data_IF_362176476360
#
_entry.id   IF_362176476360
#
_cell.length_a   1.000
_cell.length_b   1.000
_cell.length_c   1.000
_cell.angle_alpha   90.00
_cell.angle_beta   90.00
_cell.angle_gamma   90.00
#
_symmetry.space_group_name_H-M   'P 1'
#
loop_
_entity.id
_entity.type
_entity.pdbx_description
1 polymer ?
#
# COMPACT_ATOMS: atom_id res chain seq x y z
N UNK A 1 -11.38 35.86 36.67
CA UNK A 1 -10.68 35.86 35.52
C UNK A 1 -9.82 35.06 35.69
N UNK A 2 -9.63 33.29 35.12
CA UNK A 2 -8.71 32.48 35.25
C UNK A 2 -7.51 33.17 34.23
N UNK A 3 -6.63 33.66 34.69
CA UNK A 3 -5.68 33.99 33.90
C UNK A 3 -4.82 32.56 33.77
N UNK A 4 -5.53 31.91 32.44
CA UNK A 4 -4.21 30.45 32.11
C UNK A 4 -2.87 31.03 31.81
N UNK A 5 -2.28 30.68 32.53
CA UNK A 5 -0.78 31.03 32.31
C UNK A 5 -0.41 29.60 30.96
N UNK A 6 -0.61 30.56 30.00
CA UNK A 6 0.04 29.86 28.67
C UNK A 6 1.76 29.16 28.93
N UNK A 7 1.52 28.03 29.03
CA UNK A 7 3.27 27.16 29.04
C UNK A 7 3.98 27.38 27.80
N UNK A 8 4.88 28.37 27.43
CA UNK A 8 5.23 29.03 26.39
C UNK A 8 6.40 27.74 25.97
N UNK A 9 6.56 26.43 26.55
CA UNK A 9 7.85 25.55 26.27
C UNK A 9 7.73 24.86 25.12
N UNK A 10 8.31 24.73 24.17
CA UNK A 10 8.45 23.63 22.80
C UNK A 10 7.94 22.52 23.28
N UNK A 11 8.27 22.12 24.31
CA UNK A 11 7.84 20.79 24.80
C UNK A 11 5.98 21.25 25.14
N UNK A 12 5.45 21.79 25.36
CA UNK A 12 4.28 21.58 26.08
C UNK A 12 3.32 20.87 25.66
N UNK A 13 2.47 20.46 26.01
CA UNK A 13 1.50 19.56 25.77
C UNK A 13 0.50 20.25 25.61
N UNK A 14 -0.04 21.88 26.26
CA UNK A 14 -0.63 22.65 25.75
C UNK A 14 -1.24 23.41 24.25
N UNK A 15 -0.11 23.15 23.24
CA UNK A 15 -0.27 22.90 21.59
C UNK A 15 -1.03 21.68 20.80
N UNK A 16 -0.90 20.58 21.86
CA UNK A 16 -1.76 19.10 21.30
C UNK A 16 -3.44 19.14 21.47
N UNK A 17 -3.88 19.94 21.25
CA UNK A 17 -5.48 20.20 21.24
C UNK A 17 -5.89 20.49 19.40
N UNK A 18 -6.48 18.88 19.18
CA UNK A 18 -7.06 19.02 18.22
C UNK A 18 -8.31 20.21 18.07
N UNK A 19 -8.05 20.18 16.69
CA UNK A 19 -9.34 20.95 15.80
C UNK A 19 -10.84 19.97 15.84
N UNK A 20 -11.71 21.08 15.49
CA UNK A 20 -12.92 20.05 15.31
C UNK A 20 -12.88 19.46 13.85
N UNK A 21 -12.08 19.60 12.79
CA UNK A 21 -11.88 18.88 11.46
C UNK A 21 -11.17 17.40 12.20
N UNK A 22 -10.27 17.61 12.79
CA UNK A 22 -8.99 16.75 13.54
C UNK A 22 -10.13 15.55 14.34
N UNK A 23 -10.81 15.92 15.15
CA UNK A 23 -11.77 15.27 16.07
C UNK A 23 -12.97 14.32 15.22
N UNK A 24 -13.36 15.28 14.34
CA UNK A 24 -14.37 14.21 13.60
C UNK A 24 -13.75 13.47 12.58
N UNK A 25 -12.50 13.85 12.52
CA UNK A 25 -11.91 13.39 10.80
C UNK A 25 -11.27 11.40 11.81
N UNK A 26 -10.82 11.75 12.59
CA UNK A 26 -10.34 10.94 14.02
C UNK A 26 -11.49 9.87 14.36
N UNK A 27 -12.73 10.40 15.03
CA UNK A 27 -13.48 9.87 14.87
C UNK A 27 -14.38 8.61 14.00
N UNK A 28 -14.54 9.66 12.71
CA UNK A 28 -15.08 8.71 11.64
C UNK A 28 -13.46 7.58 11.51
N UNK A 29 -12.22 7.80 11.02
CA UNK A 29 -11.22 6.86 11.28
C UNK A 29 -11.38 5.74 12.28
N UNK A 30 -11.25 5.85 13.25
CA UNK A 30 -11.74 5.06 14.04
C UNK A 30 -13.34 4.51 14.02
N UNK A 31 -14.18 4.99 13.87
CA UNK A 31 -15.46 4.27 13.70
C UNK A 31 -15.22 3.05 12.10
N UNK A 32 -14.63 3.21 11.57
CA UNK A 32 -14.32 2.48 10.48
C UNK A 32 -13.34 1.49 10.64
N UNK A 33 -12.33 1.83 11.36
CA UNK A 33 -11.08 0.65 11.87
C UNK A 33 -12.30 -0.50 12.98
N UNK A 34 -13.28 0.28 13.32
CA UNK A 34 -13.77 -0.69 14.58
C UNK A 34 -14.78 -1.59 13.94
N UNK A 35 -15.47 -0.89 12.71
CA UNK A 35 -16.05 -1.76 11.79
C UNK A 35 -15.26 -3.35 11.20
N UNK A 36 -14.30 -3.02 10.80
CA UNK A 36 -13.27 -3.66 10.09
C UNK A 36 -12.51 -4.87 11.24
N UNK A 37 -12.63 -4.26 12.40
CA UNK A 37 -12.35 -5.21 13.58
C UNK A 37 -13.90 -6.21 14.07
N UNK A 38 -15.17 -5.63 13.86
CA UNK A 38 -16.02 -6.39 13.67
C UNK A 38 -16.01 -7.66 12.73
N UNK A 39 -16.22 -7.18 11.93
CA UNK A 39 -16.32 -8.03 11.04
C UNK A 39 -14.73 -9.28 10.81
N UNK A 40 -13.68 -8.79 11.27
CA UNK A 40 -12.49 -9.52 11.72
C UNK A 40 -12.82 -10.45 13.09
N UNK A 41 -13.50 -10.00 13.84
CA UNK A 41 -13.91 -11.15 14.25
C UNK A 41 -15.76 -12.37 14.00
N UNK A 42 -16.02 -11.68 13.27
CA UNK A 42 -17.09 -12.60 11.99
C UNK A 42 -18.72 -12.54 12.72
N UNK A 43 -18.42 -10.90 13.27
CA UNK A 43 -19.73 -11.05 14.08
C UNK A 43 -20.70 -10.37 12.09
N UNK A 44 -21.69 -10.98 12.60
CA UNK A 44 -22.54 -10.99 11.08
C UNK A 44 -23.22 -9.42 11.06
N UNK A 45 -22.93 -8.56 10.14
CA UNK A 45 -23.35 -7.13 10.50
C UNK A 45 -24.50 -7.10 9.00
N UNK A 46 -25.85 -7.25 9.80
CA UNK A 46 -26.75 -7.01 8.54
C UNK A 46 -26.55 -6.28 7.47
N UNK A 47 -26.78 -6.52 6.02
CA UNK A 47 -26.10 -6.17 5.03
C UNK A 47 -25.40 -5.76 4.81
N UNK A 48 -24.12 -6.70 4.56
CA UNK A 48 -22.75 -6.86 4.56
C UNK A 48 -22.41 -5.71 3.55
N UNK A 49 -22.79 -5.08 2.62
CA UNK A 49 -22.64 -4.24 1.37
C UNK A 49 -22.22 -2.62 1.97
N UNK A 50 -23.62 -2.72 2.39
CA UNK A 50 -23.62 -1.30 3.00
C UNK A 50 -22.58 -0.61 4.41
N UNK A 51 -22.35 -1.66 5.55
CA UNK A 51 -21.20 -1.62 5.94
C UNK A 51 -19.74 -1.54 5.42
N UNK A 52 -19.69 -2.39 4.43
CA UNK A 52 -17.90 -1.98 3.13
C UNK A 52 -17.91 -0.80 2.80
N UNK A 53 -18.94 -0.77 2.02
CA UNK A 53 -18.70 0.79 1.65
C UNK A 53 -18.87 1.49 2.95
N UNK A 54 -19.78 2.03 3.22
CA UNK A 54 -19.80 2.73 4.07
C UNK A 54 -18.33 3.15 5.26
N UNK A 55 -17.47 1.49 5.49
CA UNK A 55 -16.57 1.80 6.24
C UNK A 55 -14.88 2.07 5.25
N UNK A 56 -15.23 1.97 4.13
CA UNK A 56 -14.25 2.57 3.40
C UNK A 56 -14.08 4.08 3.11
N UNK A 57 -15.73 4.18 2.96
CA UNK A 57 -16.11 5.78 2.69
C UNK A 57 -15.43 6.62 4.27
N UNK A 58 -15.84 6.00 5.21
CA UNK A 58 -15.89 6.70 6.31
C UNK A 58 -14.05 7.03 6.58
N UNK A 59 -13.33 5.44 6.38
CA UNK A 59 -11.89 6.01 6.75
C UNK A 59 -11.54 6.64 5.50
N UNK A 60 -11.58 6.81 4.05
CA UNK A 60 -10.84 7.90 3.12
C UNK A 60 -11.30 9.09 3.35
N UNK A 61 -12.56 9.45 4.41
CA UNK A 61 -13.15 11.03 4.17
C UNK A 61 -12.60 11.29 6.09
N UNK A 62 -12.52 10.29 6.94
CA UNK A 62 -11.88 10.44 7.70
C UNK A 62 -10.47 10.86 7.95
N UNK A 63 -9.43 10.18 6.64
CA UNK A 63 -8.35 10.17 6.75
C UNK A 63 -8.13 12.13 5.81
N UNK A 64 -9.12 12.70 5.32
CA UNK A 64 -9.20 13.87 3.98
C UNK A 64 -9.60 14.92 5.08
N UNK A 65 -10.37 14.84 6.12
CA UNK A 65 -10.87 15.81 6.58
C UNK A 65 -9.78 15.94 8.03
N UNK A 66 -9.14 14.86 8.53
CA UNK A 66 -8.12 14.94 9.25
C UNK A 66 -7.06 15.55 8.81
N UNK A 67 -6.48 15.77 7.75
CA UNK A 67 -5.50 16.42 6.55
C UNK A 67 -6.03 17.36 6.05
N UNK A 68 -7.16 18.32 6.13
CA UNK A 68 -7.37 19.09 6.14
C UNK A 68 -7.50 20.16 6.99
N UNK A 69 -8.26 19.57 8.61
CA UNK A 69 -7.89 19.83 9.73
C UNK A 69 -6.33 20.38 10.16
N UNK A 70 -5.07 19.68 9.70
CA UNK A 70 -3.75 19.76 10.01
C UNK A 70 -2.96 20.81 9.21
N UNK A 71 -3.21 20.47 7.97
CA UNK A 71 -2.59 21.36 7.11
C UNK A 71 -2.88 22.44 6.48
N UNK A 72 -4.53 22.58 6.44
CA UNK A 72 -4.51 23.54 5.10
C UNK A 72 -4.77 24.84 5.60
N UNK A 73 -5.16 25.19 6.79
CA UNK A 73 -4.77 26.19 7.44
C UNK A 73 -3.55 26.71 7.84
N UNK A 74 -2.24 25.94 7.73
CA UNK A 74 -0.77 26.22 8.06
C UNK A 74 -0.36 26.84 6.88
N UNK A 75 0.57 27.62 7.29
CA UNK A 75 1.57 28.02 6.17
C UNK A 75 2.19 27.31 4.82
N UNK A 76 2.23 27.22 4.03
CA UNK A 76 2.65 26.36 2.87
C UNK A 76 4.22 26.56 3.32
N UNK A 77 4.64 25.01 3.34
CA UNK A 77 6.39 24.83 3.61
C UNK A 77 6.60 23.60 4.71
N UNK A 78 7.52 23.24 4.58
CA UNK A 78 7.88 21.84 5.18
C UNK A 78 7.74 21.84 6.75
N UNK A 79 6.76 20.73 6.95
CA UNK A 79 6.00 20.39 7.91
C UNK A 79 6.49 19.33 9.15
N UNK A 80 7.57 19.18 9.36
CA UNK A 80 8.24 18.01 10.17
C UNK A 80 8.12 18.55 11.86
N UNK A 81 6.97 18.61 12.08
CA UNK A 81 7.03 19.53 13.75
C UNK A 81 6.55 17.90 14.41
N UNK A 82 7.73 18.32 16.05
CA UNK A 82 7.79 17.76 16.78
C UNK A 82 7.87 15.79 16.40
N UNK A 83 8.67 15.50 15.11
CA UNK A 83 8.36 14.18 14.78
C UNK A 83 9.66 13.27 15.72
N UNK A 84 10.54 14.23 16.61
CA UNK A 84 11.59 13.15 17.67
C UNK A 84 10.33 12.98 18.80
N UNK A 85 9.18 13.41 18.77
CA UNK A 85 8.68 13.45 20.44
C UNK A 85 7.73 12.60 20.32
N UNK A 86 7.28 12.49 18.98
CA UNK A 86 5.93 12.00 18.68
C UNK A 86 6.09 10.27 19.18
N UNK A 87 5.33 9.42 20.06
CA UNK A 87 5.40 8.09 20.78
C UNK A 87 5.25 7.38 18.96
N UNK A 88 4.98 7.78 18.23
CA UNK A 88 4.62 6.84 17.22
C UNK A 88 6.06 6.83 16.45
N UNK A 89 6.78 8.01 16.49
CA UNK A 89 7.46 8.26 15.23
C UNK A 89 8.77 8.43 16.07
N UNK A 90 9.63 7.99 17.29
CA UNK A 90 10.53 8.14 18.22
C UNK A 90 10.40 6.57 18.64
N UNK A 91 10.18 5.60 17.93
CA UNK A 91 10.17 4.42 18.31
C UNK A 91 9.97 3.87 20.19
N UNK A 92 8.74 4.46 20.37
CA UNK A 92 7.96 5.00 21.57
C UNK A 92 7.40 3.68 21.75
N UNK A 93 6.48 3.28 22.86
CA UNK A 93 5.66 2.11 22.52
C UNK A 93 4.51 2.29 21.38
N UNK A 94 3.85 3.12 21.49
CA UNK A 94 2.62 3.06 20.15
C UNK A 94 3.30 2.58 18.91
N UNK A 95 4.94 3.04 18.96
CA UNK A 95 5.58 2.70 16.95
C UNK A 95 5.71 0.88 17.76
N UNK A 96 6.04 0.58 18.66
CA UNK A 96 6.29 -1.19 18.59
C UNK A 96 5.23 -1.86 18.26
N UNK A 97 3.85 -1.34 19.37
CA UNK A 97 2.80 -1.75 18.96
C UNK A 97 1.67 -2.03 17.46
N UNK A 98 2.26 -0.56 17.10
CA UNK A 98 1.50 -0.90 15.28
C UNK A 98 2.93 -1.56 14.26
N UNK A 99 4.58 -1.88 14.48
CA UNK A 99 5.38 -2.39 14.26
C UNK A 99 4.87 -4.15 14.43
N UNK A 100 4.81 -4.77 15.47
CA UNK A 100 4.18 -6.00 16.34
C UNK A 100 2.98 -6.29 15.25
N UNK A 101 1.97 -4.80 15.36
CA UNK A 101 0.89 -5.77 14.89
C UNK A 101 0.44 -5.75 12.99
N UNK A 102 1.67 -4.82 12.46
CA UNK A 102 2.38 -4.99 11.35
C UNK A 102 2.61 -6.09 10.77
N UNK A 103 3.46 -6.86 11.68
CA UNK A 103 3.99 -7.87 11.56
C UNK A 103 3.32 -8.57 11.42
N UNK A 104 2.19 -9.20 12.51
CA UNK A 104 1.82 -9.91 12.95
C UNK A 104 0.54 -10.49 11.96
N UNK A 105 -0.35 -8.81 11.58
CA UNK A 105 -0.97 -9.00 10.13
C UNK A 105 0.00 -9.76 8.55
N UNK A 106 1.15 -9.63 8.63
CA UNK A 106 1.84 -10.11 7.37
C UNK A 106 2.10 -11.61 7.47
N UNK A 107 2.00 -11.93 8.98
CA UNK A 107 2.68 -13.62 9.20
C UNK A 107 1.27 -14.28 8.63
N UNK A 108 -0.40 -13.44 9.27
CA UNK A 108 -1.15 -14.30 9.38
C UNK A 108 -1.37 -14.22 7.73
N UNK A 109 -1.40 -12.81 6.83
CA UNK A 109 -1.89 -13.09 5.73
C UNK A 109 -1.13 -13.48 4.57
N UNK A 110 0.33 -14.29 5.23
CA UNK A 110 1.22 -14.83 4.13
C UNK A 110 0.89 -16.55 4.68
N UNK A 111 0.42 -16.61 5.85
CA UNK A 111 0.68 -18.08 6.44
C UNK A 111 -0.46 -18.53 6.60
N UNK A 112 -1.13 -17.85 7.09
CA UNK A 112 -2.45 -18.51 7.91
C UNK A 112 -3.89 -17.73 7.36
N UNK A 113 -4.21 -17.55 5.87
CA UNK A 113 -5.41 -16.82 5.83
C UNK A 113 -6.69 -17.45 5.93
N UNK A 114 -6.63 -18.65 6.60
CA UNK A 114 -7.96 -19.23 7.07
C UNK A 114 -8.35 -17.80 8.27
N UNK A 115 -7.42 -17.96 9.16
CA UNK A 115 -7.49 -16.51 10.15
C UNK A 115 -8.06 -15.07 9.73
N UNK A 116 -7.98 -14.92 8.55
CA UNK A 116 -8.58 -13.66 7.75
C UNK A 116 -10.28 -14.11 7.95
N UNK A 117 -10.18 -15.25 7.52
CA UNK A 117 -11.83 -16.15 7.08
C UNK A 117 -11.66 -16.49 5.69
N UNK A 118 -10.28 -16.68 5.20
CA UNK A 118 -10.91 -17.26 3.55
C UNK A 118 -10.61 -19.05 3.30
N UNK A 119 -12.07 -19.05 3.38
CA UNK A 119 -12.29 -20.05 2.84
C UNK A 119 -11.72 -21.29 1.63
N UNK A 120 -11.29 -22.32 2.45
CA UNK A 120 -10.79 -23.44 1.13
C UNK A 120 -11.72 -24.09 0.11
N UNK A 121 -12.95 -24.44 1.04
CA UNK A 121 -14.23 -25.06 0.76
C UNK A 121 -15.13 -24.78 0.93
N UNK A 122 -15.89 -23.50 0.16
CA UNK A 122 -17.27 -23.05 1.13
C UNK A 122 -17.13 -21.20 1.08
N UNK A 123 -17.93 -20.72 1.98
CA UNK A 123 -18.27 -19.18 1.45
C UNK A 123 -17.28 -18.95 2.43
N UNK A 124 -16.88 -17.54 2.19
CA UNK A 124 -15.85 -16.79 2.94
C UNK A 124 -16.24 -16.59 4.33
N UNK A 125 -15.75 -16.00 5.89
CA UNK A 125 -15.96 -15.81 6.42
C UNK A 125 -15.28 -14.30 7.16
N UNK A 126 -15.76 -13.92 7.88
CA UNK A 126 -14.91 -12.44 8.82
C UNK A 126 -14.56 -11.28 8.17
N UNK A 127 -13.03 -10.95 7.72
CA UNK A 127 -12.92 -10.08 7.35
C UNK A 127 -13.14 -10.45 5.74
N UNK A 128 -12.32 -11.44 5.61
CA UNK A 128 -12.08 -11.69 3.82
C UNK A 128 -14.04 -12.18 2.86
N UNK A 129 -14.26 -12.45 4.26
CA UNK A 129 -16.32 -12.27 3.47
C UNK A 129 -16.87 -11.30 3.97
N UNK A 130 -16.05 -10.66 4.52
CA UNK A 130 -16.83 -8.89 4.51
C UNK A 130 -16.83 -8.38 2.97
N UNK A 131 -15.76 -8.47 2.64
CA UNK A 131 -14.66 -7.85 0.94
C UNK A 131 -15.73 -8.62 0.01
N UNK A 132 -16.53 -9.89 0.40
CA UNK A 132 -16.98 -10.53 -1.42
C UNK A 132 -17.27 -9.58 -1.80
N UNK A 133 -18.85 -8.87 -1.15
CA UNK A 133 -19.47 -7.52 -2.42
C UNK A 133 -18.75 -7.19 -3.26
N UNK A 134 -17.77 -6.37 -2.89
CA UNK A 134 -16.55 -5.72 -3.82
C UNK A 134 -16.11 -6.41 -4.32
N UNK A 135 -15.48 -7.35 -4.08
CA UNK A 135 -14.99 -8.69 -4.72
C UNK A 135 -15.89 -8.76 -6.32
N UNK A 136 -17.08 -9.02 -5.86
CA UNK A 136 -18.11 -9.77 -7.01
C UNK A 136 -18.12 -8.81 -7.85
N UNK A 137 -18.30 -7.52 -7.42
CA UNK A 137 -18.26 -6.51 -7.93
C UNK A 137 -17.69 -5.89 -9.12
N UNK A 138 -15.94 -6.51 -8.66
CA UNK A 138 -14.98 -5.85 -9.28
C UNK A 138 -14.79 -6.82 -10.51
N UNK A 139 -14.48 -8.31 -9.97
CA UNK A 139 -13.39 -9.48 -10.45
C UNK A 139 -14.64 -10.51 -10.34
N UNK A 140 -15.79 -10.72 -10.06
CA UNK A 140 -17.17 -11.77 -10.35
C UNK A 140 -16.60 -13.06 -9.42
N UNK A 141 -15.60 -12.84 -8.41
CA UNK A 141 -15.28 -14.00 -7.85
C UNK A 141 -15.49 -14.18 -6.54
N UNK A 142 -15.06 -14.54 -5.27
CA UNK A 142 -15.20 -14.34 -3.70
C UNK A 142 -13.69 -13.54 -3.70
N UNK A 143 -14.01 -12.76 -2.51
CA UNK A 143 -12.47 -12.19 -2.37
C UNK A 143 -11.48 -13.11 -1.41
N UNK A 144 -10.16 -12.60 -2.02
CA UNK A 144 -9.26 -13.50 -1.29
C UNK A 144 -8.45 -12.47 -0.66
N UNK A 145 -7.69 -13.16 0.14
CA UNK A 145 -6.47 -12.13 0.70
C UNK A 145 -5.60 -11.00 0.56
N UNK A 146 -5.73 -11.12 -0.53
CA UNK A 146 -4.61 -10.43 -1.60
C UNK A 146 -5.78 -9.48 -2.02
N UNK A 147 -7.13 -9.89 -2.67
CA UNK A 147 -7.97 -8.76 -2.76
C UNK A 147 -8.67 -7.61 -1.16
N UNK A 148 -8.55 -8.45 -0.41
CA UNK A 148 -8.61 -7.33 0.97
C UNK A 148 -7.74 -6.70 1.12
N UNK A 149 -6.28 -7.34 1.40
CA UNK A 149 -5.32 -6.21 0.77
C UNK A 149 -4.83 -4.71 0.41
N UNK A 150 -5.13 -5.77 -1.17
CA UNK A 150 -5.43 -4.67 -2.31
C UNK A 150 -6.17 -3.41 -2.16
N UNK A 151 -7.37 -3.62 -1.93
CA UNK A 151 -8.25 -2.92 -1.36
C UNK A 151 -7.29 -1.89 -0.41
N UNK A 152 -7.52 -2.44 0.99
CA UNK A 152 -7.25 -1.07 1.98
C UNK A 152 -5.98 -0.62 1.98
N UNK A 153 -5.01 -1.34 0.93
CA UNK A 153 -3.68 -0.72 0.94
C UNK A 153 -3.86 0.63 -0.22
N UNK A 154 -5.00 0.22 -1.27
CA UNK A 154 -5.33 1.45 -2.55
C UNK A 154 -5.88 2.35 -1.77
N UNK A 155 -6.71 2.26 -0.63
CA UNK A 155 -7.60 3.16 0.34
C UNK A 155 -6.19 4.58 1.43
N UNK A 156 -5.30 3.17 1.46
CA UNK A 156 -4.38 3.91 2.29
C UNK A 156 -3.21 5.08 1.60
N UNK A 157 -3.11 4.38 0.39
CA UNK A 157 -2.35 5.52 -1.00
C UNK A 157 -2.94 6.52 -1.04
N UNK A 158 -4.35 5.87 -1.32
CA UNK A 158 -5.30 7.70 -1.87
C UNK A 158 -5.32 8.67 -0.33
N UNK A 159 -5.74 7.76 0.73
CA UNK A 159 -5.67 9.15 1.61
C UNK A 159 -5.07 9.16 2.28
N UNK A 160 -3.35 8.78 2.50
CA UNK A 160 -2.24 9.58 2.94
C UNK A 160 -1.34 9.77 1.58
N UNK A 161 -1.99 9.33 0.54
CA UNK A 161 -1.26 10.39 -1.18
C UNK A 161 -2.31 11.89 -1.16
N UNK A 162 -3.63 12.29 -0.50
CA UNK A 162 -3.95 13.15 -0.45
C UNK A 162 -3.76 14.02 0.50
N UNK A 163 -2.76 13.58 1.97
CA UNK A 163 -2.54 14.11 3.14
C UNK A 163 -1.18 14.93 2.25
N UNK A 164 -0.29 13.92 2.18
CA UNK A 164 1.11 14.30 1.61
C UNK A 164 0.99 14.85 0.24
N UNK A 165 0.14 15.43 -0.42
CA UNK A 165 -0.07 16.99 -1.46
C UNK A 165 -0.43 17.99 -1.04
N UNK A 166 -1.17 17.93 0.26
CA UNK A 166 -1.65 19.10 0.82
C UNK A 166 -0.24 19.73 1.97
N UNK A 167 0.36 18.26 2.44
CA UNK A 167 1.35 18.67 3.40
C UNK A 167 2.77 19.35 2.66
N UNK A 168 2.75 19.30 1.33
CA UNK A 168 3.65 19.54 0.03
C UNK A 168 3.25 20.00 -0.53
N UNK A 169 2.20 21.04 -0.39
CA UNK A 169 1.34 21.80 -1.53
C UNK A 169 1.93 22.77 -2.09
N UNK A 170 3.19 23.06 -1.48
CA UNK A 170 4.05 24.25 -1.96
C UNK A 170 5.29 24.18 -3.45
N UNK A 171 5.54 22.32 -3.49
CA UNK A 171 6.10 21.97 -4.38
C UNK A 171 5.23 21.13 -5.30
N UNK A 172 5.41 21.90 -6.58
CA UNK A 172 5.02 20.82 -7.76
C UNK A 172 5.41 19.44 -8.03
N UNK A 173 6.67 19.08 -7.78
CA UNK A 173 6.80 18.16 -8.32
C UNK A 173 6.55 16.65 -7.15
N UNK A 174 6.94 16.77 -5.62
CA UNK A 174 5.97 16.32 -4.90
C UNK A 174 4.41 16.13 -5.22
N UNK A 175 3.68 16.99 -5.77
CA UNK A 175 2.01 16.88 -6.23
C UNK A 175 2.30 15.71 -7.09
N UNK A 176 2.57 15.94 -8.70
CA UNK A 176 2.74 15.02 -9.41
C UNK A 176 3.42 13.94 -9.27
N UNK A 177 4.39 13.64 -8.44
CA UNK A 177 4.46 12.76 -7.93
C UNK A 177 4.08 11.49 -7.15
N UNK A 178 3.11 12.06 -6.23
CA UNK A 178 2.45 11.60 -5.63
C UNK A 178 0.85 11.08 -6.16
N UNK A 179 0.71 12.16 -7.14
CA UNK A 179 -0.90 11.76 -7.94
C UNK A 179 -0.55 10.37 -8.78
N UNK A 180 0.48 10.77 -9.58
CA UNK A 180 0.98 9.41 -10.81
C UNK A 180 1.17 8.04 -9.74
N UNK A 181 2.01 7.94 -8.72
CA UNK A 181 1.89 6.48 -7.58
C UNK A 181 0.56 6.72 -7.19
N UNK A 182 -0.49 7.37 -6.92
CA UNK A 182 -2.25 7.20 -6.51
C UNK A 182 -2.57 6.61 -8.11
N UNK A 183 -2.34 6.86 -9.28
CA UNK A 183 -3.28 6.76 -10.40
C UNK A 183 -2.43 5.28 -11.10
N UNK A 184 -1.07 4.94 -10.43
CA UNK A 184 -0.99 3.43 -10.83
C UNK A 184 -1.04 2.54 -9.86
N UNK A 185 -1.37 2.74 -8.80
CA UNK A 185 -1.77 2.05 -7.58
C UNK A 185 -3.02 2.28 -8.13
N UNK A 186 -4.57 3.00 -8.22
CA UNK A 186 -5.90 2.52 -8.18
C UNK A 186 -6.24 1.96 -10.09
N UNK A 187 -5.51 2.64 -10.84
CA UNK A 187 -5.69 2.28 -11.88
C UNK A 187 -4.91 0.97 -12.19
N UNK A 188 -3.33 0.60 -11.96
CA UNK A 188 -2.93 -0.75 -12.87
C UNK A 188 -2.29 -1.40 -11.90
N UNK A 189 -2.71 -0.72 -10.59
CA UNK A 189 -2.32 -2.06 -9.86
C UNK A 189 -3.60 -2.99 -8.94
N UNK A 190 -4.61 -1.59 -9.04
CA UNK A 190 -5.99 -2.24 -8.20
C UNK A 190 -6.95 -2.82 -9.44
N UNK A 191 -7.92 -1.26 -9.83
CA UNK A 191 -9.03 -1.42 -10.93
C UNK A 191 -8.37 -2.44 -12.28
N UNK A 192 -7.37 -2.38 -12.65
CA UNK A 192 -6.94 -3.15 -14.21
C UNK A 192 -7.09 -4.60 -14.13
N UNK A 193 -6.36 -5.13 -12.93
CA UNK A 193 -5.95 -6.60 -12.58
C UNK A 193 -7.83 -7.54 -12.59
N UNK A 194 -8.17 -6.41 -11.42
CA UNK A 194 -9.57 -6.97 -10.75
C UNK A 194 -10.33 -6.67 -12.39
N UNK A 195 -11.02 -5.54 -13.11
CA UNK A 195 -11.40 -5.80 -14.09
C UNK A 195 -10.93 -6.95 -15.17
N UNK A 196 -9.74 -7.08 -15.55
CA UNK A 196 -9.31 -8.27 -16.62
C UNK A 196 -9.52 -9.55 -16.09
N UNK A 197 -9.58 -9.88 -14.90
CA UNK A 197 -10.13 -10.69 -14.48
C UNK A 197 -11.85 -11.59 -14.17
N UNK A 198 -12.77 -10.01 -14.19
CA UNK A 198 -13.76 -9.96 -14.49
C UNK A 198 -14.45 -10.46 -16.05
N UNK A 199 -13.98 -10.09 -17.33
CA UNK A 199 -13.48 -10.20 -18.36
C UNK A 199 -13.23 -11.27 -19.19
N UNK A 200 -12.10 -12.27 -18.47
CA UNK A 200 -11.56 -13.53 -18.44
C UNK A 200 -11.68 -14.27 -17.21
N UNK A 201 -13.01 -14.99 -17.19
CA UNK A 201 -13.35 -15.39 -15.96
C UNK A 201 -12.34 -17.27 -15.82
N UNK A 202 -12.66 -17.48 -17.22
CA UNK A 202 -11.88 -18.75 -17.66
C UNK A 202 -10.78 -18.91 -17.77
N UNK A 203 -9.89 -18.05 -17.77
CA UNK A 203 -8.71 -18.38 -17.52
C UNK A 203 -7.39 -18.54 -16.60
N UNK A 204 -6.95 -19.12 -16.56
CA UNK A 204 -5.55 -19.25 -15.28
C UNK A 204 -5.22 -17.90 -14.91
N UNK A 205 -5.01 -17.88 -13.76
CA UNK A 205 -4.81 -16.40 -12.80
C UNK A 205 -3.11 -16.44 -13.22
N UNK A 206 -2.44 -15.58 -13.74
CA UNK A 206 -1.34 -15.31 -14.17
C UNK A 206 -0.76 -13.97 -13.46
N UNK A 207 -1.32 -13.16 -12.97
CA UNK A 207 -1.02 -12.06 -12.23
C UNK A 207 -0.76 -10.58 -13.25
N UNK A 208 -2.03 -10.30 -13.48
CA UNK A 208 -2.50 -9.24 -14.74
C UNK A 208 -1.64 -7.76 -14.15
N UNK A 209 -1.07 -7.74 -13.27
CA UNK A 209 -0.49 -6.28 -12.94
C UNK A 209 0.55 -5.89 -14.03
N UNK A 210 0.46 -5.30 -15.16
CA UNK A 210 1.31 -4.47 -15.93
C UNK A 210 2.76 -4.17 -15.13
N UNK A 211 2.20 -3.23 -14.32
CA UNK A 211 3.81 -2.81 -13.27
C UNK A 211 4.70 -4.03 -13.04
N UNK A 212 4.06 -5.37 -12.60
CA UNK A 212 5.10 -6.08 -11.98
C UNK A 212 6.38 -6.61 -13.07
N UNK A 213 7.66 -6.45 -12.74
CA UNK A 213 8.84 -6.88 -13.51
C UNK A 213 9.34 -7.69 -12.71
N UNK A 214 10.09 -8.67 -13.40
CA UNK A 214 11.66 -9.25 -12.68
C UNK A 214 12.29 -8.10 -12.54
N UNK A 215 13.67 -8.38 -11.46
CA UNK A 215 13.48 -9.64 -10.42
C UNK A 215 12.05 -9.01 -9.11
N UNK A 216 11.80 -7.77 -9.29
CA UNK A 216 10.36 -7.84 -8.08
C UNK A 216 9.56 -8.58 -8.24
N UNK A 217 9.20 -8.91 -9.49
CA UNK A 217 8.42 -10.21 -9.34
C UNK A 217 9.26 -11.07 -9.24
N UNK A 218 9.58 -12.19 -8.35
CA UNK A 218 10.44 -13.62 -8.56
C UNK A 218 9.57 -14.52 -8.81
N UNK A 219 8.07 -14.50 -9.13
CA UNK A 219 7.84 -16.19 -9.84
C UNK A 219 7.54 -15.58 -11.28
N UNK A 220 7.57 -14.60 -11.96
CA UNK A 220 7.60 -14.51 -13.01
C UNK A 220 7.53 -15.64 -13.87
N UNK A 221 8.85 -16.23 -14.11
CA UNK A 221 9.69 -17.51 -14.57
C UNK A 221 8.98 -18.81 -13.79
N UNK A 222 8.05 -19.30 -12.89
CA UNK A 222 8.04 -19.89 -12.66
C UNK A 222 7.25 -20.50 -13.37
N UNK A 223 7.36 -22.16 -13.20
CA UNK A 223 6.78 -22.84 -13.89
C UNK A 223 5.32 -22.84 -14.65
N UNK A 224 4.27 -22.80 -13.24
CA UNK A 224 3.15 -22.69 -12.93
C UNK A 224 2.88 -21.61 -13.67
N UNK A 225 3.41 -20.01 -13.49
CA UNK A 225 2.97 -18.54 -13.98
C UNK A 225 3.34 -18.58 -15.82
N UNK A 226 4.70 -19.37 -16.32
CA UNK A 226 4.73 -19.65 -17.71
C UNK A 226 3.60 -20.39 -18.36
N UNK A 227 3.49 -21.45 -17.82
CA UNK A 227 2.34 -22.46 -17.99
C UNK A 227 0.58 -21.72 -18.11
N UNK A 228 0.49 -21.10 -17.64
CA UNK A 228 -0.28 -20.03 -17.19
C UNK A 228 -0.39 -18.67 -17.96
N UNK A 229 0.38 -17.99 -18.91
CA UNK A 229 0.76 -17.31 -19.23
C UNK A 229 0.31 -17.86 -20.84
N UNK A 230 1.42 -18.99 -21.08
CA UNK A 230 1.00 -20.00 -22.35
C UNK A 230 -0.16 -20.18 -22.49
N UNK A 231 -0.63 -20.85 -22.09
CA UNK A 231 -2.50 -20.90 -22.05
C UNK A 231 -3.26 -20.52 -21.94
N UNK A 232 -2.85 -18.84 -21.31
CA UNK A 232 -3.87 -17.88 -21.52
C UNK A 232 -4.07 -17.48 -22.67
N UNK A 233 -3.92 -17.79 -23.81
CA UNK A 233 -4.05 -17.08 -24.73
C UNK A 233 -3.60 -15.89 -25.82
N UNK A 234 -4.06 -15.43 -25.99
CA UNK A 234 -3.59 -13.53 -26.58
C UNK A 234 -3.62 -13.27 -25.54
N UNK A 235 -3.87 -12.87 -24.59
CA UNK A 235 -3.97 -12.06 -23.59
C UNK A 235 -2.79 -12.13 -22.39
N UNK A 236 -2.56 -14.00 -22.42
CA UNK A 236 -1.61 -14.30 -21.59
C UNK A 236 -0.22 -14.05 -22.63
N UNK A 237 -0.06 -14.33 -23.81
CA UNK A 237 1.04 -14.07 -24.40
C UNK A 237 1.23 -12.78 -24.20
N UNK A 238 0.25 -11.82 -24.40
CA UNK A 238 0.61 -10.21 -24.64
C UNK A 238 1.54 -9.95 -23.27
N UNK A 239 0.77 -10.07 -22.44
CA UNK A 239 1.67 -10.50 -20.43
C UNK A 239 3.07 -10.59 -20.64
N UNK A 240 3.17 -12.11 -20.96
CA UNK A 240 4.55 -12.41 -21.31
C UNK A 240 5.58 -12.00 -22.17
N UNK A 241 5.11 -11.43 -22.98
CA UNK A 241 5.94 -10.44 -23.92
C UNK A 241 6.24 -8.66 -23.31
N UNK A 242 5.17 -8.58 -22.66
CA UNK A 242 5.17 -7.28 -22.02
C UNK A 242 5.91 -7.34 -20.89
N UNK A 243 5.87 -8.47 -20.05
CA UNK A 243 7.05 -8.58 -18.98
C UNK A 243 8.50 -8.67 -19.72
N UNK A 244 8.61 -9.40 -20.63
CA UNK A 244 10.01 -9.30 -21.21
C UNK A 244 10.60 -8.24 -21.77
N UNK A 245 9.57 -6.88 -22.16
CA UNK A 245 9.70 -6.17 -23.04
C UNK A 245 10.26 -5.11 -21.47
N UNK A 246 9.59 -4.83 -20.67
CA UNK A 246 9.54 -4.49 -19.16
C UNK A 246 11.08 -4.23 -18.70
N UNK A 247 11.47 -5.64 -18.86
CA UNK A 247 12.51 -5.85 -18.55
C UNK A 247 13.85 -5.29 -19.30
N UNK A 248 14.38 -5.92 -20.29
CA UNK A 248 15.39 -5.58 -21.66
C UNK A 248 14.94 -3.95 -22.31
N UNK A 249 13.87 -3.98 -22.39
CA UNK A 249 13.48 -2.58 -22.99
C UNK A 249 13.05 -1.35 -22.64
N UNK A 250 11.74 -0.97 -21.69
CA UNK A 250 10.98 -0.36 -20.97
C UNK A 250 11.87 0.26 -19.88
N UNK A 251 12.41 -0.84 -19.09
CA UNK A 251 13.31 -0.35 -17.56
C UNK A 251 14.64 0.18 -18.07
N UNK A 252 14.89 -0.17 -18.69
CA UNK A 252 16.38 0.39 -19.21
C UNK A 252 15.83 1.82 -19.88
N UNK A 253 15.65 1.93 -20.84
CA UNK A 253 14.95 3.54 -21.64
C UNK A 253 14.67 4.06 -20.25
N UNK A 254 13.65 3.68 -19.55
CA UNK A 254 12.67 5.00 -18.75
C UNK A 254 14.56 4.91 -17.69
N UNK A 255 14.69 4.24 -16.97
CA UNK A 255 16.02 4.50 -16.67
C UNK A 255 17.08 5.53 -16.55
N UNK A 256 17.33 5.39 -18.48
CA UNK A 256 18.16 6.51 -19.10
C UNK A 256 17.75 7.52 -18.82
N UNK A 257 16.22 8.50 -18.96
CA UNK A 257 15.59 9.29 -19.40
C UNK A 257 15.03 9.88 -17.72
N UNK A 258 14.83 9.19 -16.87
CA UNK A 258 14.21 9.44 -15.43
C UNK A 258 14.73 9.03 -14.42
N UNK A 259 16.05 8.45 -14.60
CA UNK A 259 17.03 7.86 -13.62
C UNK A 259 16.54 6.51 -13.11
N UNK A 260 17.39 6.14 -12.18
CA UNK A 260 16.84 4.77 -11.00
C UNK A 260 15.95 4.78 -10.52
N UNK A 261 15.22 5.72 -9.98
CA UNK A 261 14.31 6.24 -8.79
C UNK A 261 12.91 5.98 -9.75
N UNK A 262 12.67 5.52 -11.31
CA UNK A 262 11.83 5.89 -11.90
C UNK A 262 10.35 4.98 -11.62
N UNK A 263 10.94 3.83 -11.17
CA UNK A 263 9.81 3.05 -10.93
C UNK A 263 8.99 3.16 -9.29
N UNK A 264 10.13 3.17 -8.59
CA UNK A 264 9.73 3.37 -6.59
C UNK A 264 9.26 4.89 -6.59
N UNK A 265 9.43 5.74 -7.27
CA UNK A 265 9.08 7.68 -6.84
C UNK A 265 7.51 7.43 -7.55
N UNK A 266 7.26 6.82 -9.06
CA UNK A 266 6.21 7.38 -9.38
C UNK A 266 4.98 6.14 -10.39
N UNK A 267 5.81 5.03 -9.99
CA UNK A 267 4.71 3.88 -10.19
C UNK A 267 4.39 3.22 -9.57
N UNK A 268 5.76 2.28 -8.24
CA UNK A 268 5.34 1.87 -7.27
C UNK A 268 4.72 2.10 -5.84
N UNK A 269 3.44 1.36 -5.77
CA UNK A 269 2.44 1.41 -4.90
C UNK A 269 3.33 2.01 -3.17
N UNK A 270 4.53 0.32 -3.03
CA UNK A 270 5.22 0.05 -1.96
C UNK A 270 6.56 2.18 -1.67
N UNK A 271 6.53 2.19 -2.91
CA UNK A 271 7.17 3.58 -2.89
C UNK A 271 5.75 4.65 -2.16
N UNK A 272 5.44 4.62 -2.99
CA UNK A 272 3.56 5.88 -2.67
C UNK A 272 3.69 5.47 -0.96
N UNK A 273 4.00 4.10 -0.52
CA UNK A 273 3.75 4.29 0.75
C UNK A 273 4.54 4.90 1.77
N UNK A 274 5.85 4.70 1.32
CA UNK A 274 6.94 4.84 1.73
C UNK A 274 7.31 6.62 1.69
N UNK A 275 6.79 7.41 0.72
CA UNK A 275 6.75 8.76 0.77
C UNK A 275 5.87 8.82 1.31
N UNK A 276 4.14 8.68 1.66
CA UNK A 276 3.05 9.43 1.86
C UNK A 276 3.51 8.99 3.78
N UNK A 277 2.88 7.64 3.78
CA UNK A 277 3.09 7.44 5.44
C UNK A 277 4.48 7.71 5.87
N UNK A 278 5.30 6.76 5.36
CA UNK A 278 6.95 6.87 5.84
C UNK A 278 7.59 8.27 5.56
N UNK A 279 7.55 9.12 5.33
CA UNK A 279 8.16 10.51 5.15
C UNK A 279 8.17 11.13 6.62
N UNK A 280 7.04 10.48 7.55
CA UNK A 280 7.53 10.87 8.87
C UNK A 280 8.62 9.88 9.93
N UNK A 281 8.97 9.51 9.36
CA UNK A 281 10.07 8.09 9.74
C UNK A 281 11.76 8.31 9.40
N UNK A 282 11.72 9.21 8.35
CA UNK A 282 12.72 9.45 7.92
C UNK A 282 14.33 9.95 8.50
N UNK A 283 14.04 10.36 9.66
CA UNK A 283 14.84 10.85 10.72
C UNK A 283 15.53 9.93 11.50
N UNK A 284 14.82 8.46 11.39
CA UNK A 284 15.28 7.18 12.14
C UNK A 284 16.37 6.64 11.28
N UNK A 285 16.11 6.73 9.82
CA UNK A 285 17.40 5.96 8.58
C UNK A 285 18.25 6.41 8.90
N UNK A 286 19.36 5.40 8.99
CA UNK A 286 20.69 5.49 8.91
C UNK A 286 21.78 5.96 8.03
N UNK A 287 22.31 7.11 8.65
CA UNK A 287 22.98 8.06 7.07
C UNK A 287 24.61 8.01 7.14
N UNK A 288 25.17 6.82 8.13
CA UNK A 288 26.39 6.52 8.08
C UNK A 288 27.19 5.97 6.54
N UNK A 289 28.48 6.24 7.18
CA UNK A 289 28.53 5.77 5.54
C UNK A 289 29.18 4.51 5.48
N UNK A 290 28.93 3.84 6.63
CA UNK A 290 28.66 2.36 6.76
C UNK A 290 27.53 1.24 6.39
N UNK A 291 26.41 2.39 6.68
CA UNK A 291 24.93 2.12 6.22
C UNK A 291 24.91 1.91 4.66
N UNK A 292 25.81 2.98 3.85
CA UNK A 292 25.24 3.33 2.70
C UNK A 292 26.63 2.56 2.07
N UNK A 293 27.64 1.83 2.55
CA UNK A 293 28.45 1.21 2.09
C UNK A 293 28.00 -0.12 1.80
N UNK A 294 27.61 -0.68 3.04
CA UNK A 294 26.39 -1.74 2.72
C UNK A 294 25.12 -1.70 2.00
N UNK A 295 24.51 -0.64 2.38
CA UNK A 295 23.48 -0.95 0.37
C UNK A 295 24.11 -0.64 -0.57
N UNK A 296 24.88 -0.10 -1.04
CA UNK A 296 25.53 -0.49 -2.43
C UNK A 296 25.85 -1.59 -2.34
N UNK A 297 26.49 -2.57 -1.60
CA UNK A 297 26.62 -3.75 -1.72
C UNK A 297 25.34 -5.09 -1.74
N UNK A 298 25.16 -4.75 -1.23
CA UNK A 298 23.62 -5.48 -0.70
C UNK A 298 22.72 -5.59 -1.80
N UNK A 299 22.53 -4.42 -2.64
CA UNK A 299 21.94 -4.79 -4.13
C UNK A 299 22.27 -5.16 -5.34
N UNK A 300 23.53 -5.52 -5.28
CA UNK A 300 24.46 -6.19 -6.20
C UNK A 300 24.50 -7.30 -5.88
N UNK A 301 24.29 -7.92 -5.19
CA UNK A 301 23.96 -9.44 -4.32
C UNK A 301 22.78 -9.62 -4.37
N UNK A 302 22.06 -9.35 -4.34
CA UNK A 302 20.35 -9.60 -4.60
C UNK A 302 20.04 -10.22 -5.52
N UNK A 303 20.52 -8.76 -6.68
CA UNK A 303 20.29 -9.31 -7.80
C UNK A 303 21.21 -10.05 -8.80
N UNK A 304 22.71 -10.60 -8.12
CA UNK A 304 23.48 -11.60 -8.75
C UNK A 304 22.37 -12.83 -8.17
N UNK A 305 21.79 -13.43 -6.99
CA UNK A 305 21.00 -14.28 -6.26
C UNK A 305 19.97 -14.27 -7.22
N UNK A 306 19.25 -13.19 -6.99
CA UNK A 306 18.26 -13.29 -8.35
C UNK A 306 18.69 -13.99 -9.85
N UNK A 307 19.60 -13.82 -10.33
CA UNK A 307 19.70 -14.14 -11.35
C UNK A 307 19.94 -15.50 -11.76
N UNK A 308 20.84 -16.10 -10.44
CA UNK A 308 21.28 -17.30 -10.23
C UNK A 308 20.50 -18.35 -10.11
N UNK A 309 18.71 -17.70 -9.62
CA UNK A 309 18.03 -18.48 -9.09
C UNK A 309 16.76 -18.80 -10.03
N UNK A 310 16.98 -17.21 -11.24
CA UNK A 310 15.84 -17.67 -12.08
C UNK A 310 16.68 -18.24 -13.78
N UNK A 311 17.96 -18.82 -13.35
CA UNK A 311 18.77 -19.64 -14.74
C UNK A 311 18.21 -20.79 -13.81
N UNK A 312 18.47 -21.52 -12.57
CA UNK A 312 18.17 -22.82 -12.20
C UNK A 312 16.43 -22.78 -12.44
N UNK A 313 15.44 -21.82 -11.81
CA UNK A 313 14.24 -22.34 -12.16
C UNK A 313 13.61 -22.46 -14.13
N UNK A 314 14.60 -21.74 -14.47
CA UNK A 314 14.31 -21.92 -16.23
C UNK A 314 15.07 -22.94 -16.68
N UNK A 315 16.44 -23.72 -16.21
CA UNK A 315 17.00 -25.09 -16.34
C UNK A 315 15.97 -26.03 -15.79
N UNK A 316 15.26 -26.07 -14.71
CA UNK A 316 14.20 -27.25 -14.55
C UNK A 316 13.35 -27.08 -15.31
N UNK A 317 12.79 -26.06 -15.96
CA UNK A 317 11.52 -25.63 -16.62
C UNK A 317 12.06 -26.69 -17.87
N UNK A 318 12.67 -26.66 -18.74
CA UNK A 318 13.05 -26.54 -19.74
C UNK A 318 13.93 -28.45 -20.17
#
# INVERSE_FOLDING_TARGET
>A
MKKTTQNLSIASHQKNELNMLQKVGSALAVLALFILVLAFFNLQLQSKSFWLYGSLFALLAGLVLYSKGTYLYQPAGIKNDNVFFKSITNKGFLAWMVGIMLTAFYIVLYWFPKYLGLAENGKNIGLVGFFDPLSLLLNGKPASQWFVYGTLYTVAILGLGYKFILKYRHNKYQQVRTISVMFFQLGFAFLLPEFLEKLNPEKAYFAKDLKNMWPLNYYFFNDWHLTNLTNGGNLGLFMLIWGIALIFIISPILTYFYGKRWYCSWVCGCGGLAETAGDSFRQLSDKSTKAWKFERWSIHLVLVFSIVMTIAVIFTFL
#
